data_IF_246630966934
#
_entry.id   IF_246630966934
#
_cell.length_a   1.000
_cell.length_b   1.000
_cell.length_c   1.000
_cell.angle_alpha   90.00
_cell.angle_beta   90.00
_cell.angle_gamma   90.00
#
_symmetry.space_group_name_H-M   'P 1'
#
loop_
_entity.id
_entity.type
_entity.pdbx_description
1 polymer ?
#
# COMPACT_ATOMS: atom_id res chain seq x y z
N UNK A 1 -19.22 -42.23 -4.98
CA UNK A 1 -17.80 -42.45 -5.91
C UNK A 1 -16.88 -41.72 -5.19
N UNK A 2 -15.66 -42.50 -5.30
CA UNK A 2 -14.55 -41.73 -4.44
C UNK A 2 -14.19 -41.07 -5.28
N UNK A 3 -13.43 -39.47 -4.64
CA UNK A 3 -13.34 -38.60 -4.94
C UNK A 3 -12.05 -38.50 -6.42
N UNK A 4 -11.18 -39.38 -6.10
CA UNK A 4 -10.09 -40.01 -6.69
C UNK A 4 -10.43 -39.95 -8.23
N UNK A 5 -11.23 -41.44 -7.90
CA UNK A 5 -12.05 -41.95 -9.16
C UNK A 5 -12.78 -41.09 -9.94
N UNK A 6 -13.59 -39.91 -9.55
CA UNK A 6 -14.04 -38.87 -10.30
C UNK A 6 -12.82 -37.61 -11.16
N UNK A 7 -11.88 -37.17 -10.49
CA UNK A 7 -10.84 -36.79 -10.74
C UNK A 7 -10.07 -37.03 -12.07
N UNK A 8 -10.12 -38.59 -11.61
CA UNK A 8 -9.22 -39.39 -12.82
C UNK A 8 -10.15 -39.50 -14.25
N UNK A 9 -11.64 -39.32 -14.24
CA UNK A 9 -12.39 -40.04 -14.73
C UNK A 9 -12.42 -38.39 -15.61
N UNK A 10 -12.63 -37.15 -14.75
CA UNK A 10 -12.28 -35.86 -15.72
C UNK A 10 -11.36 -35.44 -16.77
N UNK A 11 -10.27 -36.08 -15.87
CA UNK A 11 -8.61 -35.47 -16.16
C UNK A 11 -8.19 -36.42 -17.27
N UNK A 12 -9.11 -37.43 -17.66
CA UNK A 12 -8.90 -37.90 -19.26
C UNK A 12 -9.91 -38.01 -20.21
N UNK A 13 -10.44 -36.78 -19.98
CA UNK A 13 -11.25 -35.92 -21.14
C UNK A 13 -10.62 -34.63 -21.55
N UNK A 14 -10.14 -34.97 -23.09
CA UNK A 14 -8.87 -34.07 -23.71
C UNK A 14 -9.79 -32.18 -23.73
N UNK A 15 -11.05 -32.44 -24.14
CA UNK A 15 -11.97 -31.41 -23.98
C UNK A 15 -11.89 -30.18 -22.56
N UNK A 16 -11.53 -31.13 -21.77
CA UNK A 16 -11.53 -30.80 -20.16
C UNK A 16 -10.66 -29.45 -20.08
N UNK A 17 -9.15 -30.42 -20.24
CA UNK A 17 -8.17 -29.95 -20.03
C UNK A 17 -7.67 -28.77 -21.03
N UNK A 18 -8.49 -28.58 -22.71
CA UNK A 18 -8.08 -27.65 -23.32
C UNK A 18 -8.99 -26.46 -23.25
N UNK A 19 -9.98 -26.66 -22.57
CA UNK A 19 -10.66 -25.35 -22.22
C UNK A 19 -9.99 -24.84 -20.95
N UNK A 20 -9.76 -25.69 -19.57
CA UNK A 20 -8.84 -24.87 -18.99
C UNK A 20 -7.68 -24.33 -19.08
N UNK A 21 -7.16 -24.46 -20.40
CA UNK A 21 -5.99 -23.98 -21.19
C UNK A 21 -6.02 -22.92 -21.39
N UNK A 22 -7.10 -22.76 -22.24
CA UNK A 22 -7.78 -21.95 -23.11
C UNK A 22 -8.33 -20.72 -22.02
N UNK A 23 -8.56 -21.02 -20.67
CA UNK A 23 -9.59 -19.94 -20.05
C UNK A 23 -8.16 -19.21 -19.67
N UNK A 24 -7.10 -20.34 -18.77
CA UNK A 24 -6.12 -20.08 -18.45
C UNK A 24 -4.87 -18.92 -19.29
N UNK A 25 -5.11 -19.19 -20.66
CA UNK A 25 -4.46 -18.06 -21.33
C UNK A 25 -4.73 -16.82 -21.87
N UNK A 26 -6.62 -16.96 -21.98
CA UNK A 26 -7.58 -15.50 -22.12
C UNK A 26 -7.56 -14.55 -20.70
N UNK A 27 -7.44 -15.70 -19.29
CA UNK A 27 -6.85 -15.21 -18.09
C UNK A 27 -5.76 -14.23 -18.07
N UNK A 28 -5.06 -15.02 -18.56
CA UNK A 28 -3.10 -14.47 -18.08
C UNK A 28 -2.89 -13.41 -19.34
N UNK A 29 -3.56 -12.88 -20.65
CA UNK A 29 -4.14 -12.14 -21.41
C UNK A 29 -4.40 -10.69 -20.91
N UNK A 30 -5.80 -11.16 -20.35
CA UNK A 30 -6.53 -9.73 -19.15
C UNK A 30 -5.78 -9.70 -18.78
N UNK A 31 -5.03 -10.41 -17.67
CA UNK A 31 -3.98 -9.93 -16.29
C UNK A 31 -2.72 -8.67 -17.16
N UNK A 32 -2.20 -9.39 -18.35
CA UNK A 32 -1.19 -8.57 -19.12
C UNK A 32 -1.58 -7.20 -19.46
N UNK A 33 -2.96 -7.01 -20.29
CA UNK A 33 -3.47 -5.73 -20.06
C UNK A 33 -4.16 -4.56 -19.57
N UNK A 34 -4.54 -5.42 -18.39
CA UNK A 34 -4.75 -4.82 -17.40
C UNK A 34 -3.49 -4.27 -15.92
N UNK A 35 -2.36 -4.86 -16.45
CA UNK A 35 -1.46 -3.76 -15.64
C UNK A 35 -1.02 -2.35 -16.61
N UNK A 36 -1.76 -1.66 -15.82
CA UNK A 36 -1.47 -0.14 -15.64
C UNK A 36 0.22 0.18 -15.35
N UNK A 37 1.04 0.60 -16.20
CA UNK A 37 2.48 1.01 -15.70
C UNK A 37 1.95 2.55 -14.88
N UNK A 38 2.69 2.55 -13.62
CA UNK A 38 2.20 3.45 -13.13
C UNK A 38 4.32 3.61 -12.28
N UNK A 39 3.99 5.62 -12.48
CA UNK A 39 5.20 5.94 -11.93
C UNK A 39 5.43 6.32 -10.39
N UNK A 40 6.86 6.17 -9.84
CA UNK A 40 6.86 6.66 -8.57
C UNK A 40 7.77 7.53 -8.41
N UNK A 41 7.73 8.53 -7.92
CA UNK A 41 8.48 9.95 -7.62
C UNK A 41 8.64 9.64 -6.13
N UNK A 42 9.88 9.66 -5.36
CA UNK A 42 10.35 9.59 -3.99
C UNK A 42 11.25 10.89 -3.90
N UNK A 43 10.94 11.14 -2.55
CA UNK A 43 11.00 12.34 -2.06
C UNK A 43 11.24 12.00 -0.52
N UNK A 44 12.11 13.40 0.38
CA UNK A 44 12.09 13.63 1.54
C UNK A 44 11.95 14.83 2.08
N UNK A 45 11.49 14.92 3.09
CA UNK A 45 11.50 16.12 3.76
C UNK A 45 11.44 16.25 5.43
N UNK A 46 12.87 17.00 5.89
CA UNK A 46 13.43 17.40 7.06
C UNK A 46 12.54 18.70 7.76
N UNK A 47 11.92 18.37 8.84
CA UNK A 47 11.40 19.49 9.65
C UNK A 47 12.45 19.62 10.34
N UNK A 48 13.24 21.26 10.67
CA UNK A 48 13.70 21.87 10.91
C UNK A 48 13.00 22.75 12.04
N UNK A 49 13.34 22.51 13.08
CA UNK A 49 13.04 23.01 14.82
C UNK A 49 13.84 25.13 14.44
N UNK A 50 12.74 25.75 14.57
CA UNK A 50 13.52 27.11 14.23
C UNK A 50 14.56 27.64 15.26
N UNK A 51 15.16 28.17 15.03
CA UNK A 51 16.66 28.79 15.89
C UNK A 51 18.06 28.03 15.18
N UNK A 52 17.60 27.42 13.39
CA UNK A 52 18.92 27.64 12.69
C UNK A 52 19.40 29.06 12.44
N UNK A 53 18.62 30.25 12.82
CA UNK A 53 19.21 31.39 12.50
C UNK A 53 18.39 32.62 13.19
N UNK A 54 17.68 32.21 14.19
CA UNK A 54 17.17 32.90 15.36
C UNK A 54 17.60 33.09 16.36
N UNK A 55 17.92 34.80 16.96
CA UNK A 55 18.84 34.74 18.22
C UNK A 55 18.15 34.33 19.55
N UNK A 56 16.54 34.11 19.39
CA UNK A 56 15.89 33.75 20.84
C UNK A 56 14.96 32.70 19.92
N UNK A 57 15.99 31.36 20.04
CA UNK A 57 14.79 30.10 19.46
C UNK A 57 14.11 29.49 21.07
N UNK A 58 14.43 30.15 22.02
CA UNK A 58 13.16 29.24 23.22
C UNK A 58 11.62 30.31 23.37
N UNK A 59 11.79 31.53 21.95
CA UNK A 59 10.11 31.39 21.80
C UNK A 59 8.98 30.77 21.17
N UNK A 60 9.61 29.51 20.51
CA UNK A 60 8.95 28.94 19.57
C UNK A 60 8.19 27.62 20.73
N UNK A 61 7.49 26.98 20.68
CA UNK A 61 6.98 26.23 21.83
C UNK A 61 6.79 24.95 21.12
N UNK A 62 8.00 24.67 19.62
CA UNK A 62 7.64 23.67 19.06
C UNK A 62 9.38 23.19 19.47
N UNK A 63 10.14 23.99 19.84
CA UNK A 63 11.81 23.81 20.09
C UNK A 63 12.33 23.24 21.69
N UNK A 64 10.59 23.78 22.41
CA UNK A 64 10.92 23.43 23.69
C UNK A 64 10.81 21.72 24.02
N UNK A 65 10.04 20.82 22.95
CA UNK A 65 9.81 19.46 23.26
C UNK A 65 11.02 18.46 22.53
N UNK A 66 11.54 17.76 23.37
CA UNK A 66 12.61 17.08 23.12
C UNK A 66 12.59 15.86 22.01
N UNK A 67 11.37 16.39 21.48
CA UNK A 67 10.39 15.27 20.57
C UNK A 67 9.67 15.99 19.62
N UNK A 68 9.58 17.22 19.54
CA UNK A 68 8.72 17.92 19.00
C UNK A 68 9.06 17.53 17.33
N UNK A 69 9.89 18.23 16.88
CA UNK A 69 9.86 17.98 15.32
C UNK A 69 10.06 16.26 15.19
N UNK A 70 9.81 15.08 15.57
CA UNK A 70 9.29 13.67 15.60
C UNK A 70 7.55 13.76 15.32
N UNK A 71 7.46 14.52 16.41
CA UNK A 71 5.88 14.97 16.84
C UNK A 71 5.15 15.61 15.33
N UNK A 72 5.62 16.46 14.98
CA UNK A 72 5.27 17.49 13.78
C UNK A 72 5.33 16.60 12.55
N UNK A 73 6.78 15.96 12.31
CA UNK A 73 6.92 14.91 11.40
C UNK A 73 5.54 13.77 11.17
N UNK A 74 4.97 13.07 12.34
CA UNK A 74 3.99 12.56 12.31
C UNK A 74 2.62 13.33 11.85
N UNK A 75 2.67 14.30 12.72
CA UNK A 75 1.16 15.04 11.83
C UNK A 75 1.24 15.95 10.91
N UNK A 76 2.26 15.96 10.31
CA UNK A 76 2.32 16.17 8.72
C UNK A 76 1.80 14.97 7.99
N UNK A 77 2.54 13.97 8.23
CA UNK A 77 2.27 12.57 7.67
C UNK A 77 0.54 12.28 7.48
N UNK A 78 -0.12 12.62 8.92
CA UNK A 78 -1.56 12.17 8.89
C UNK A 78 -2.21 13.61 8.67
N UNK A 79 -1.92 14.81 8.15
CA UNK A 79 -2.54 15.71 7.85
C UNK A 79 -1.96 15.52 6.13
N UNK A 80 -1.16 14.99 5.16
CA UNK A 80 -1.19 14.50 4.15
C UNK A 80 -2.02 13.44 3.72
N UNK A 81 -2.62 12.33 4.59
CA UNK A 81 -4.12 11.27 4.39
C UNK A 81 -4.77 11.40 4.58
N UNK A 82 -5.24 13.64 4.75
CA UNK A 82 -6.94 13.96 5.00
C UNK A 82 -6.66 14.17 3.44
N UNK A 83 -8.21 14.06 3.40
CA UNK A 83 -9.08 14.83 2.19
C UNK A 83 -8.26 15.90 1.47
N UNK A 84 -7.59 17.31 1.99
CA UNK A 84 -7.01 18.28 2.00
C UNK A 84 -5.80 18.01 0.75
N UNK A 85 -5.03 17.10 1.22
CA UNK A 85 -3.93 16.41 0.95
C UNK A 85 -4.11 15.46 -0.41
N UNK A 86 -5.16 14.22 -0.21
CA UNK A 86 -5.33 14.03 -1.56
C UNK A 86 -5.99 15.10 -2.84
N UNK A 87 -6.69 15.93 -1.95
CA UNK A 87 -7.20 16.70 -3.24
C UNK A 87 -5.85 17.47 -3.70
N UNK A 88 -4.88 17.48 -2.87
CA UNK A 88 -3.59 18.58 -3.61
C UNK A 88 -2.74 17.38 -4.56
N UNK A 89 -3.04 16.14 -4.52
CA UNK A 89 -2.31 15.08 -4.98
C UNK A 89 -2.93 15.18 -6.53
N UNK A 90 -4.42 14.97 -6.16
CA UNK A 90 -5.16 14.67 -7.10
C UNK A 90 -5.19 15.97 -8.36
N UNK A 91 -5.06 17.18 -7.94
CA UNK A 91 -5.11 18.38 -8.64
C UNK A 91 -3.67 18.78 -9.37
N UNK A 92 -2.33 17.96 -9.06
CA UNK A 92 -1.05 17.37 -9.97
C UNK A 92 -1.31 16.52 -10.59
N UNK A 93 -2.71 15.70 -10.87
CA UNK A 93 -2.76 14.34 -11.71
C UNK A 93 -1.77 13.31 -10.98
N UNK A 94 -1.60 13.05 -9.66
CA UNK A 94 -1.08 12.00 -8.80
C UNK A 94 -2.17 11.19 -8.27
N UNK A 95 -1.81 9.98 -7.75
CA UNK A 95 -2.69 9.18 -7.15
C UNK A 95 -2.95 9.84 -5.63
N UNK A 96 -3.93 9.44 -4.91
CA UNK A 96 -4.55 10.13 -3.42
C UNK A 96 -3.26 8.99 -2.65
N UNK A 97 -3.26 8.03 -3.45
CA UNK A 97 -2.60 7.02 -2.33
C UNK A 97 -1.34 7.28 -2.34
N UNK A 98 -0.77 7.93 -1.20
CA UNK A 98 1.10 7.93 -0.72
C UNK A 98 1.08 7.01 0.10
N UNK A 99 2.62 6.46 0.22
CA UNK A 99 3.36 5.61 0.60
C UNK A 99 4.37 6.39 1.62
N UNK A 100 4.37 6.82 2.66
CA UNK A 100 4.88 7.84 3.37
C UNK A 100 5.31 7.09 4.90
N UNK A 101 7.08 7.27 4.97
CA UNK A 101 7.74 6.67 6.11
C UNK A 101 8.08 7.55 6.91
N UNK A 102 8.00 7.59 8.04
CA UNK A 102 8.61 8.37 9.22
C UNK A 102 9.50 7.63 9.87
N UNK A 103 10.84 8.57 9.34
CA UNK A 103 11.85 7.27 10.06
C UNK A 103 12.06 7.91 11.24
N UNK A 104 10.72 6.90 12.51
CA UNK A 104 11.28 7.10 13.70
C UNK A 104 12.47 5.62 14.43
N UNK A 105 13.39 6.43 14.43
CA UNK A 105 14.94 5.30 15.27
C UNK A 105 14.34 4.58 16.16
N UNK A 106 14.51 2.89 15.56
CA UNK A 106 14.26 2.48 16.68
C UNK A 106 14.67 2.04 18.09
N UNK A 107 15.21 2.58 18.75
CA UNK A 107 16.07 2.57 20.14
C UNK A 107 17.00 3.42 20.61
N UNK A 108 16.67 4.70 20.12
CA UNK A 108 16.67 6.13 20.88
C UNK A 108 16.16 7.29 20.34
N UNK A 109 15.00 7.62 21.27
CA UNK A 109 13.87 8.62 20.83
C UNK A 109 14.96 10.04 20.86
N UNK A 110 15.94 10.13 21.10
CA UNK A 110 16.84 11.03 20.79
C UNK A 110 17.61 11.21 19.92
N UNK A 111 17.90 9.99 18.59
CA UNK A 111 18.31 9.75 17.48
C UNK A 111 17.12 9.82 16.45
N UNK A 112 15.93 10.08 16.63
CA UNK A 112 15.12 10.37 15.63
C UNK A 112 15.05 11.64 14.82
N UNK A 113 15.56 11.09 13.16
CA UNK A 113 15.22 12.40 12.60
C UNK A 113 13.97 12.52 12.51
N UNK A 114 13.76 14.19 12.03
CA UNK A 114 12.17 14.90 12.09
C UNK A 114 12.65 14.44 10.08
N UNK A 115 12.57 13.10 9.64
CA UNK A 115 12.52 13.19 8.27
C UNK A 115 11.21 12.21 7.68
N UNK A 116 10.64 12.68 7.03
CA UNK A 116 9.68 12.23 6.55
C UNK A 116 10.18 11.65 4.71
N UNK A 117 10.30 10.56 4.77
CA UNK A 117 10.07 9.79 3.19
C UNK A 117 9.07 9.73 2.36
N UNK A 118 8.59 9.64 1.70
CA UNK A 118 7.75 9.80 1.00
C UNK A 118 7.83 9.19 -0.78
N UNK A 119 6.39 8.46 -0.89
CA UNK A 119 6.81 7.71 -2.46
C UNK A 119 5.22 8.28 -3.32
N UNK A 120 5.43 8.85 -3.85
CA UNK A 120 3.96 9.52 -4.99
C UNK A 120 3.68 8.69 -5.93
N UNK A 121 2.62 8.23 -6.28
CA UNK A 121 2.49 6.95 -7.67
C UNK A 121 1.39 8.50 -8.75
N UNK A 122 1.90 7.52 -10.22
CA UNK A 122 1.11 8.36 -10.68
C UNK A 122 1.16 8.09 -12.18
N UNK A 123 0.36 8.19 -12.98
CA UNK A 123 -0.01 7.88 -14.75
C UNK A 123 1.46 7.77 -15.63
N UNK A 124 1.73 9.12 -15.33
CA UNK A 124 2.98 9.39 -16.16
C UNK A 124 3.94 10.06 -14.77
N UNK A 125 5.26 9.92 -15.47
CA UNK A 125 6.75 10.29 -14.71
C UNK A 125 6.41 12.17 -14.36
N UNK A 126 6.08 12.57 -15.24
CA UNK A 126 6.06 14.32 -14.85
C UNK A 126 5.07 14.12 -13.57
N UNK A 127 3.86 13.30 -13.56
CA UNK A 127 2.65 13.83 -13.05
C UNK A 127 3.18 13.19 -11.59
N UNK A 128 3.96 12.15 -11.23
CA UNK A 128 4.52 12.12 -9.88
C UNK A 128 5.74 12.68 -9.26
N UNK A 129 6.33 13.33 -10.14
CA UNK A 129 7.17 14.10 -9.67
C UNK A 129 6.28 15.99 -9.16
N UNK A 130 5.51 15.91 -10.10
CA UNK A 130 4.29 17.25 -10.22
C UNK A 130 3.53 16.91 -8.68
N UNK A 131 2.85 15.69 -8.31
CA UNK A 131 2.35 15.49 -7.24
C UNK A 131 3.39 15.34 -6.04
N UNK A 132 4.80 15.31 -5.96
CA UNK A 132 5.30 15.12 -5.29
C UNK A 132 5.87 16.74 -4.56
N UNK A 133 5.93 17.62 -5.50
CA UNK A 133 6.16 19.14 -5.39
C UNK A 133 5.05 19.66 -5.05
N UNK A 134 4.09 19.46 -5.07
CA UNK A 134 2.64 19.51 -4.81
C UNK A 134 2.11 19.14 -3.44
N UNK A 135 2.28 17.78 -2.68
CA UNK A 135 2.60 17.57 -1.69
C UNK A 135 3.40 18.77 -0.66
N UNK A 136 4.45 18.52 -1.19
CA UNK A 136 5.64 19.57 -0.33
C UNK A 136 5.34 21.13 -0.33
N UNK A 137 4.63 21.42 -1.37
CA UNK A 137 3.97 22.52 -1.02
C UNK A 137 2.69 22.71 -0.58
N UNK A 138 1.95 21.82 -0.48
CA UNK A 138 0.65 21.62 1.03
C UNK A 138 1.14 21.84 1.96
N UNK A 139 2.37 20.59 2.83
CA UNK A 139 2.82 20.81 3.91
C UNK A 139 3.43 21.98 4.54
N UNK A 140 4.02 22.76 3.67
CA UNK A 140 4.92 23.80 3.79
C UNK A 140 3.73 25.08 3.94
N UNK A 141 2.70 25.32 3.16
CA UNK A 141 1.17 25.67 3.24
C UNK A 141 0.65 25.56 5.09
N UNK A 142 0.20 24.19 5.03
CA UNK A 142 -0.27 23.85 6.68
C UNK A 142 0.60 23.91 7.30
N UNK A 143 1.86 23.63 7.48
CA UNK A 143 2.64 23.84 8.71
C UNK A 143 3.00 25.28 8.61
N UNK A 144 3.13 26.20 8.18
CA UNK A 144 3.42 27.72 8.56
C UNK A 144 1.62 27.93 9.08
N UNK A 145 0.92 27.53 8.29
CA UNK A 145 -0.61 28.28 9.01
C UNK A 145 -0.91 26.96 10.86
N UNK A 146 -0.39 25.97 10.86
CA UNK A 146 -0.03 25.85 12.52
C UNK A 146 0.60 26.53 13.27
N UNK A 147 1.56 27.06 13.06
CA UNK A 147 2.74 27.91 13.57
C UNK A 147 1.61 29.33 13.91
N UNK A 148 1.37 29.79 12.42
CA UNK A 148 0.13 31.03 12.80
C UNK A 148 -0.82 30.52 13.83
N UNK A 149 -1.70 29.77 13.81
CA UNK A 149 -2.53 29.21 14.49
C UNK A 149 -2.09 28.68 16.37
N UNK A 150 -1.12 28.62 16.14
CA UNK A 150 -0.32 28.51 18.04
C UNK A 150 0.76 29.70 18.30
N UNK A 151 -0.21 30.87 17.69
CA UNK A 151 0.59 32.22 18.08
C UNK A 151 2.05 32.11 17.71
N UNK A 152 2.62 31.77 16.78
CA UNK A 152 4.00 32.26 16.32
C UNK A 152 4.24 33.41 15.64
N UNK A 153 4.65 34.65 16.08
CA UNK A 153 5.14 35.53 15.74
C UNK A 153 6.62 35.97 14.90
N UNK A 154 6.28 36.25 13.77
CA UNK A 154 7.69 36.97 12.92
C UNK A 154 8.66 35.94 12.71
N UNK A 155 9.64 36.22 12.43
CA UNK A 155 10.78 35.39 11.71
C UNK A 155 11.11 33.82 12.64
N UNK A 156 10.62 33.70 13.67
CA UNK A 156 10.84 32.58 14.09
C UNK A 156 10.15 31.42 13.61
N UNK A 157 9.46 31.15 12.33
CA UNK A 157 8.90 29.80 11.98
C UNK A 157 9.88 28.90 11.87
N UNK A 158 9.64 27.45 11.90
CA UNK A 158 10.32 26.48 11.87
C UNK A 158 10.11 26.38 10.00
N UNK A 159 10.97 25.55 9.58
CA UNK A 159 10.86 25.76 8.04
C UNK A 159 11.04 24.10 7.80
N UNK A 160 10.65 23.49 6.80
CA UNK A 160 10.45 22.73 6.06
C UNK A 160 11.72 22.30 4.73
N UNK A 161 12.97 21.94 5.15
CA UNK A 161 13.77 21.81 4.54
C UNK A 161 13.68 20.25 3.37
N UNK A 162 13.70 20.20 1.88
CA UNK A 162 14.12 19.00 1.64
C UNK A 162 14.97 18.96 0.67
N UNK A 163 15.88 17.57 1.50
CA UNK A 163 17.34 17.46 1.31
C UNK A 163 17.20 16.25 0.37
N UNK A 164 16.00 16.32 0.02
CA UNK A 164 15.79 15.13 -1.45
C UNK A 164 14.83 15.82 -2.24
N UNK A 165 15.50 16.43 -3.62
CA UNK A 165 13.88 16.94 -4.42
C UNK A 165 13.82 15.50 -4.96
N UNK A 166 12.15 15.58 -5.33
CA UNK A 166 12.02 15.01 -6.20
C UNK A 166 11.89 14.71 -7.70
N UNK A 167 12.69 13.60 -7.52
CA UNK A 167 13.21 13.26 -9.02
C UNK A 167 12.12 12.98 -10.12
N UNK A 168 12.16 12.75 -11.00
CA UNK A 168 11.02 12.33 -12.34
C UNK A 168 10.61 10.71 -12.02
N UNK A 169 9.42 10.59 -12.03
CA UNK A 169 9.24 9.32 -10.98
C UNK A 169 9.69 8.21 -12.08
N UNK A 170 10.24 6.92 -11.49
CA UNK A 170 10.90 5.86 -12.01
C UNK A 170 9.33 4.59 -12.34
N UNK A 171 9.55 4.27 -13.38
CA UNK A 171 8.34 3.04 -13.72
C UNK A 171 8.44 2.27 -12.94
N UNK A 172 7.88 1.92 -12.03
CA UNK A 172 7.79 0.94 -11.12
C UNK A 172 6.54 0.27 -11.64
N UNK A 173 7.20 -0.54 -12.49
CA UNK A 173 6.57 -1.74 -13.74
C UNK A 173 5.70 -2.66 -12.45
N UNK A 174 4.67 -2.98 -11.89
CA UNK A 174 4.28 -3.87 -11.51
C UNK A 174 4.30 -5.45 -12.31
N UNK A 175 5.16 -6.03 -11.52
CA UNK A 175 5.86 -7.41 -12.51
C UNK A 175 4.59 -7.84 -13.58
N UNK A 176 4.59 -7.30 -14.38
CA UNK A 176 3.56 -8.08 -15.89
C UNK A 176 3.00 -9.60 -15.35
N UNK A 177 4.49 -10.02 -15.55
CA UNK A 177 4.24 -11.57 -15.20
C UNK A 177 3.38 -11.99 -14.20
N UNK A 178 4.06 -11.19 -12.61
CA UNK A 178 2.98 -11.81 -11.61
C UNK A 178 1.44 -11.44 -11.81
N UNK A 179 0.81 -10.25 -12.08
CA UNK A 179 -0.48 -10.25 -12.62
C UNK A 179 -1.18 -10.97 -13.51
N UNK A 180 -0.74 -11.37 -14.56
CA UNK A 180 -0.83 -12.30 -15.22
C UNK A 180 -0.61 -13.66 -14.65
N UNK A 181 0.35 -14.04 -14.03
CA UNK A 181 0.30 -15.52 -13.80
C UNK A 181 -0.67 -15.87 -12.40
N UNK A 182 -1.12 -14.61 -11.91
CA UNK A 182 -1.85 -14.95 -10.46
C UNK A 182 -3.47 -15.03 -11.49
N UNK A 183 -3.74 -13.74 -12.08
CA UNK A 183 -4.91 -14.15 -13.13
C UNK A 183 -5.24 -15.21 -14.09
N UNK A 184 -3.90 -15.94 -14.66
CA UNK A 184 -4.16 -17.05 -15.19
C UNK A 184 -4.33 -18.41 -14.13
N UNK A 185 -3.96 -18.23 -13.48
CA UNK A 185 -4.00 -19.24 -12.54
C UNK A 185 -5.35 -19.00 -11.67
N UNK A 186 -5.86 -17.95 -11.16
CA UNK A 186 -7.03 -17.96 -11.10
C UNK A 186 -7.85 -18.38 -12.11
N UNK A 187 -8.35 -17.90 -12.64
CA UNK A 187 -9.13 -18.23 -14.23
C UNK A 187 -8.97 -19.97 -14.72
N UNK A 188 -7.77 -20.41 -14.66
CA UNK A 188 -7.89 -21.91 -15.31
C UNK A 188 -8.40 -22.35 -13.47
N UNK A 189 -8.42 -22.19 -12.44
CA UNK A 189 -8.42 -22.87 -10.90
C UNK A 189 -10.58 -23.09 -10.95
N UNK A 190 -10.67 -21.82 -11.75
CA UNK A 190 -12.01 -21.44 -11.69
C UNK A 190 -13.33 -21.80 -12.98
N UNK A 191 -12.37 -22.33 -14.09
CA UNK A 191 -12.63 -22.88 -14.94
C UNK A 191 -12.80 -24.39 -14.65
N UNK A 192 -11.62 -24.94 -14.26
CA UNK A 192 -11.56 -26.50 -13.33
C UNK A 192 -12.78 -26.68 -12.47
N UNK A 193 -13.50 -26.00 -11.77
CA UNK A 193 -14.14 -25.75 -11.05
C UNK A 193 -15.59 -25.78 -11.58
N UNK A 194 -16.03 -24.72 -12.10
CA UNK A 194 -16.60 -24.89 -13.05
C UNK A 194 -17.25 -26.21 -14.12
N UNK A 195 -16.16 -27.05 -14.51
CA UNK A 195 -16.23 -28.20 -15.25
C UNK A 195 -16.63 -28.78 -14.67
N UNK A 196 -15.98 -29.12 -13.10
CA UNK A 196 -16.75 -30.61 -12.17
C UNK A 196 -17.92 -30.56 -11.96
N UNK A 197 -18.55 -28.80 -11.22
CA UNK A 197 -19.91 -28.72 -11.39
C UNK A 197 -20.80 -29.25 -12.82
N UNK A 198 -20.30 -29.04 -13.80
CA UNK A 198 -21.22 -28.75 -14.54
C UNK A 198 -21.37 -30.39 -14.98
N UNK A 199 -20.33 -31.50 -14.76
CA UNK A 199 -20.09 -32.66 -15.30
C UNK A 199 -20.96 -33.65 -14.27
N UNK A 200 -21.03 -32.69 -12.33
CA UNK A 200 -21.27 -33.36 -11.71
C UNK A 200 -23.34 -33.16 -11.89
N UNK A 201 -23.71 -32.43 -12.06
CA UNK A 201 -24.61 -32.05 -12.81
C UNK A 201 -25.68 -32.67 -13.94
N UNK A 202 -24.36 -32.88 -14.66
CA UNK A 202 -24.68 -34.11 -16.36
C UNK A 202 -25.09 -35.29 -15.30
N UNK A 203 -23.88 -35.48 -14.94
CA UNK A 203 -24.47 -37.03 -13.99
C UNK A 203 -25.61 -37.38 -13.50
N UNK A 204 -25.89 -36.22 -13.02
CA UNK A 204 -27.30 -36.14 -12.01
C UNK A 204 -28.47 -36.10 -12.74
N UNK A 205 -28.46 -35.25 -13.57
CA UNK A 205 -29.48 -35.01 -14.70
C UNK A 205 -30.11 -36.14 -15.52
N UNK A 206 -28.81 -36.77 -16.00
CA UNK A 206 -28.78 -38.43 -17.11
C UNK A 206 -29.49 -39.26 -16.01
N UNK A 207 -29.10 -39.39 -14.49
CA UNK A 207 -29.39 -40.54 -13.96
C UNK A 207 -30.95 -40.61 -13.60
N UNK A 208 -31.63 -39.08 -13.35
CA UNK A 208 -33.11 -38.97 -13.10
C UNK A 208 -34.11 -39.18 -14.24
N UNK A 209 -33.26 -38.77 -15.71
CA UNK A 209 -33.73 -39.33 -17.18
C UNK A 209 -34.18 -41.04 -17.07
N UNK A 210 -32.94 -41.71 -16.71
CA UNK A 210 -32.73 -43.06 -16.62
C UNK A 210 -33.85 -43.69 -15.91
N UNK A 211 -34.28 -43.23 -14.67
CA UNK A 211 -35.21 -43.42 -13.56
C UNK A 211 -36.73 -43.50 -14.18
N UNK A 212 -36.73 -42.58 -14.71
CA UNK A 212 -38.09 -42.43 -14.96
C UNK A 212 -39.10 -43.75 -16.18
N UNK A 213 -38.26 -44.36 -16.80
CA UNK A 213 -38.07 -45.17 -17.90
C UNK A 213 -38.45 -46.59 -17.49
N UNK A 214 -38.33 -47.25 -15.82
CA UNK A 214 -38.69 -48.59 -15.46
C UNK A 214 -39.62 -48.56 -14.63
N UNK A 215 -40.91 -48.11 -15.23
CA UNK A 215 -41.74 -48.63 -14.45
C UNK A 215 -43.01 -49.27 -15.07
N UNK A 216 -42.51 -50.37 -15.71
CA UNK A 216 -43.77 -51.68 -16.36
C UNK A 216 -42.97 -52.69 -16.09
N UNK A 217 -43.06 -53.58 -14.72
CA UNK A 217 -44.13 -54.81 -14.87
C UNK A 217 -44.25 -55.38 -13.12
N UNK A 218 -45.54 -55.13 -12.83
CA UNK A 218 -46.37 -55.60 -11.48
C UNK A 218 -46.16 -57.01 -11.69
N UNK A 219 -45.02 -57.76 -11.10
CA UNK A 219 -45.09 -58.94 -10.96
C UNK A 219 -46.33 -59.49 -9.80
N UNK A 220 -46.90 -60.03 -10.06
CA UNK A 220 -47.86 -60.33 -9.28
C UNK A 220 -47.57 -61.90 -7.98
N UNK A 221 -47.85 -61.45 -7.00
CA UNK A 221 -48.39 -62.03 -5.58
C UNK A 221 -47.95 -64.05 -5.80
N UNK A 222 -47.16 -64.27 -4.39
CA UNK A 222 -47.41 -65.63 -4.26
C UNK A 222 -46.70 -65.86 -2.85
N UNK A 223 -47.09 -66.98 -2.05
CA UNK A 223 -47.02 -66.20 -0.34
C UNK A 223 -46.22 -67.19 0.59
N UNK A 224 -45.36 -66.52 1.58
CA UNK A 224 -45.58 -67.09 3.00
C UNK A 224 -44.81 -68.57 3.28
N UNK A 225 -44.23 -68.96 3.85
CA UNK A 225 -44.07 -69.55 5.34
C UNK A 225 -43.03 -69.43 6.14
N UNK A 226 -42.59 -69.46 7.71
CA UNK A 226 -42.04 -68.61 8.69
C UNK A 226 -41.45 -69.52 9.60
N UNK A 227 -40.88 -68.65 10.50
CA UNK A 227 -40.11 -68.95 11.67
C UNK A 227 -38.99 -69.23 12.04
N UNK A 228 -37.90 -69.41 12.93
CA UNK A 228 -37.60 -69.26 14.04
C UNK A 228 -36.52 -68.76 14.59
N UNK A 229 -36.78 -66.91 15.38
CA UNK A 229 -35.26 -66.79 16.57
C UNK A 229 -34.78 -68.37 17.39
N UNK A 230 -33.60 -68.03 17.93
CA UNK A 230 -33.32 -66.81 19.24
C UNK A 230 -31.84 -66.83 19.54
N UNK A 231 -31.69 -66.01 20.55
CA UNK A 231 -30.71 -65.32 21.83
C UNK A 231 -29.36 -65.49 21.73
N UNK A 232 -28.75 -65.00 22.37
CA UNK A 232 -28.43 -64.06 23.39
C UNK A 232 -26.51 -63.04 22.97
N UNK A 233 -26.48 -62.19 23.86
CA UNK A 233 -25.00 -61.95 24.40
C UNK A 233 -24.65 -60.73 24.21
N UNK A 234 -25.13 -59.76 24.91
CA UNK A 234 -24.03 -58.43 25.23
C UNK A 234 -22.59 -58.59 25.75
N UNK A 235 -21.71 -57.58 25.43
CA UNK A 235 -20.80 -57.26 26.36
C UNK A 235 -19.99 -55.80 25.28
N UNK A 236 -20.99 -54.49 26.28
CA UNK A 236 -20.05 -53.75 26.91
C UNK A 236 -18.60 -53.60 26.63
N UNK A 237 -18.35 -51.94 25.95
CA UNK A 237 -17.42 -51.09 26.58
C UNK A 237 -17.33 -49.69 25.93
N UNK A 238 -16.81 -48.73 26.48
CA UNK A 238 -17.58 -47.63 26.89
C UNK A 238 -17.16 -45.98 25.94
N UNK A 239 -17.71 -45.01 26.09
CA UNK A 239 -17.55 -44.03 25.61
C UNK A 239 -16.07 -43.22 25.59
N UNK A 240 -16.08 -42.69 24.61
CA UNK A 240 -15.45 -40.82 24.67
C UNK A 240 -16.20 -40.10 23.82
N UNK A 241 -16.81 -39.47 24.28
CA UNK A 241 -17.18 -38.56 23.24
C UNK A 241 -15.45 -37.13 23.07
N UNK A 242 -15.03 -37.16 22.04
CA UNK A 242 -14.29 -36.15 21.53
C UNK A 242 -14.38 -35.37 20.48
N UNK A 243 -15.79 -34.30 20.43
CA UNK A 243 -16.03 -33.58 19.87
C UNK A 243 -14.65 -32.60 19.47
N UNK A 244 -14.20 -32.77 18.30
CA UNK A 244 -13.25 -32.03 17.60
C UNK A 244 -13.95 -30.33 16.75
N UNK A 245 -13.32 -29.45 17.36
CA UNK A 245 -13.70 -28.50 17.10
C UNK A 245 -13.15 -27.97 15.38
N UNK A 246 -14.50 -27.97 15.08
CA UNK A 246 -14.19 -27.26 13.58
C UNK A 246 -13.40 -26.20 13.55
N UNK A 247 -12.35 -26.46 12.42
CA UNK A 247 -11.17 -25.63 11.97
C UNK A 247 -12.06 -24.30 11.54
N UNK A 248 -12.34 -23.04 12.06
CA UNK A 248 -12.69 -21.88 11.18
C UNK A 248 -11.80 -21.94 10.42
N UNK A 249 -11.85 -21.82 8.96
CA UNK A 249 -10.97 -21.07 7.87
C UNK A 249 -10.95 -19.82 8.23
N UNK A 250 -9.96 -18.83 8.66
CA UNK A 250 -9.72 -17.48 8.50
C UNK A 250 -9.75 -16.95 7.31
N UNK A 251 -10.95 -16.62 6.57
CA UNK A 251 -11.30 -16.08 5.41
C UNK A 251 -11.65 -14.49 6.15
N UNK A 252 -9.77 -13.67 5.61
CA UNK A 252 -9.87 -12.49 6.02
C UNK A 252 -11.32 -11.14 5.22
N UNK A 253 -11.71 -11.26 6.45
CA UNK A 253 -12.35 -9.82 5.91
C UNK A 253 -11.98 -8.91 5.68
N UNK A 254 -11.66 -8.53 4.96
CA UNK A 254 -11.63 -7.01 4.79
C UNK A 254 -12.79 -6.49 4.64
N UNK A 255 -12.50 -5.35 5.51
CA UNK A 255 -13.94 -4.37 5.79
C UNK A 255 -13.61 -3.41 4.71
N UNK A 256 -14.31 -3.90 3.69
CA UNK A 256 -14.57 -3.08 2.66
C UNK A 256 -15.38 -2.10 3.14
N UNK A 257 -15.07 -1.06 3.56
CA UNK A 257 -16.07 0.13 3.26
C UNK A 257 -16.40 0.75 1.92
N UNK A 258 -17.73 0.02 2.07
CA UNK A 258 -18.56 0.53 0.50
C UNK A 258 -18.55 2.04 0.62
N UNK A 259 -18.04 3.06 0.19
CA UNK A 259 -17.81 4.58 -0.54
C UNK A 259 -19.58 4.46 -1.21
N UNK A 260 -20.37 4.76 -1.08
CA UNK A 260 -21.54 5.28 -1.95
C UNK A 260 -20.83 6.19 -2.99
N UNK A 261 -21.17 5.80 -4.57
CA UNK A 261 -21.00 6.68 -5.52
C UNK A 261 -22.14 8.03 -4.98
N UNK A 262 -21.74 9.35 -5.23
CA UNK A 262 -22.46 9.92 -6.09
C UNK A 262 -23.58 11.00 -5.70
N UNK A 263 -23.33 12.04 -4.70
CA UNK A 263 -23.95 13.29 -4.85
C UNK A 263 -22.89 13.89 -5.73
N UNK A 264 -23.58 14.68 -6.19
CA UNK A 264 -23.08 16.43 -7.60
C UNK A 264 -23.03 17.13 -6.83
N UNK A 265 -21.51 17.93 -6.68
CA UNK A 265 -21.39 19.46 -5.77
C UNK A 265 -21.93 20.04 -7.12
N UNK A 266 -23.04 20.47 -7.03
CA UNK A 266 -23.54 21.49 -7.68
C UNK A 266 -22.79 22.94 -7.27
N UNK A 267 -22.45 23.60 -8.18
CA UNK A 267 -21.59 24.66 -7.88
C UNK A 267 -22.41 25.94 -6.97
N UNK A 268 -21.24 26.62 -6.01
CA UNK A 268 -21.57 27.14 -4.81
C UNK A 268 -21.09 28.40 -5.03
N UNK A 269 -21.50 29.19 -5.72
CA UNK A 269 -21.22 30.42 -6.06
C UNK A 269 -20.91 31.83 -4.38
N UNK A 270 -19.77 32.64 -5.02
CA UNK A 270 -20.13 33.48 -4.10
C UNK A 270 -21.39 34.15 -2.83
N UNK A 271 -21.15 33.81 -1.83
CA UNK A 271 -21.73 35.19 -1.42
C UNK A 271 -22.08 34.28 0.14
N UNK A 272 -21.28 34.41 1.04
CA UNK A 272 -21.58 33.85 2.69
C UNK A 272 -20.86 35.41 3.60
N UNK A 273 -21.82 36.41 3.35
CA UNK A 273 -21.55 37.34 4.72
C UNK A 273 -22.33 36.67 5.44
N UNK A 274 -21.76 36.73 7.11
CA UNK A 274 -22.32 36.06 8.60
C UNK A 274 -22.89 34.71 8.53
N UNK A 275 -21.58 33.70 9.21
CA UNK A 275 -22.66 32.70 9.88
C UNK A 275 -22.64 32.97 11.03
N UNK A 276 -23.94 32.54 11.79
CA UNK A 276 -23.66 32.92 13.37
C UNK A 276 -22.79 31.61 14.18
N UNK A 277 -22.60 31.85 15.35
CA UNK A 277 -21.79 31.34 16.41
C UNK A 277 -22.19 29.94 16.34
N UNK A 278 -21.19 28.64 15.77
CA UNK A 278 -21.39 27.47 16.05
C UNK A 278 -21.45 26.73 17.57
N UNK A 279 -22.54 26.50 18.26
CA UNK A 279 -22.16 26.15 19.74
C UNK A 279 -21.36 24.79 19.62
N UNK A 280 -20.11 24.56 20.06
CA UNK A 280 -19.27 23.42 20.34
C UNK A 280 -19.99 22.45 21.47
N UNK A 281 -20.71 21.12 20.49
CA UNK A 281 -20.94 20.65 21.83
C UNK A 281 -19.79 20.12 23.07
N UNK A 282 -20.14 19.90 24.15
CA UNK A 282 -19.18 19.80 25.34
C UNK A 282 -19.07 18.54 25.49
N UNK A 283 -17.23 18.11 25.13
CA UNK A 283 -16.87 17.07 25.77
C UNK A 283 -17.17 15.80 25.99
N UNK A 284 -17.96 14.89 25.11
CA UNK A 284 -18.34 13.68 25.91
C UNK A 284 -17.18 12.53 26.74
N UNK A 285 -17.51 12.41 28.15
CA UNK A 285 -16.17 11.56 29.20
C UNK A 285 -16.02 10.75 28.93
N UNK A 286 -14.93 10.46 28.27
CA UNK A 286 -14.22 8.87 27.65
C UNK A 286 -14.31 8.01 29.03
N UNK A 287 -15.45 6.95 28.72
CA UNK A 287 -15.71 5.94 29.70
C UNK A 287 -14.96 5.16 29.93
N UNK A 288 -14.04 5.16 31.53
CA UNK A 288 -12.96 3.98 30.81
C UNK A 288 -13.21 2.60 30.62
N UNK A 289 -11.98 1.93 30.04
CA UNK A 289 -12.48 0.71 29.73
C UNK A 289 -12.75 -0.34 30.90
N UNK A 290 -14.00 -1.23 30.65
CA UNK A 290 -14.40 -2.17 31.41
C UNK A 290 -13.62 -3.42 31.85
N UNK A 291 -13.85 -3.88 33.09
CA UNK A 291 -13.04 -4.97 33.30
C UNK A 291 -13.32 -6.14 32.54
N UNK A 292 -13.71 -6.64 31.53
CA UNK A 292 -13.43 -7.08 30.62
C UNK A 292 -12.34 -6.98 29.78
N UNK A 293 -11.98 -5.69 28.89
CA UNK A 293 -10.87 -5.31 28.45
C UNK A 293 -9.97 -5.29 29.96
N UNK A 294 -9.45 -5.14 30.76
CA UNK A 294 -8.94 -5.24 31.56
C UNK A 294 -8.05 -6.64 31.44
N UNK A 295 -9.22 -8.07 32.32
CA UNK A 295 -8.80 -9.31 31.74
C UNK A 295 -8.48 -10.04 30.31
N UNK A 296 -8.61 -9.41 29.54
CA UNK A 296 -8.10 -9.18 28.21
C UNK A 296 -6.94 -9.53 27.97
N UNK A 297 -6.28 -8.17 28.63
CA UNK A 297 -4.71 -7.34 28.50
C UNK A 297 -3.77 -8.20 29.27
N UNK A 298 -4.24 -8.65 30.46
CA UNK A 298 -3.66 -9.68 31.15
C UNK A 298 -3.31 -11.06 30.47
N UNK A 299 -4.16 -11.78 30.23
CA UNK A 299 -4.17 -12.85 28.95
C UNK A 299 -3.16 -13.27 28.56
N UNK A 300 -2.54 -11.69 27.68
CA UNK A 300 -1.96 -11.98 26.92
C UNK A 300 -0.35 -12.24 27.46
N UNK A 301 0.07 -11.56 28.18
CA UNK A 301 0.81 -11.42 29.40
C UNK A 301 1.88 -12.66 29.88
N UNK A 302 0.69 -13.73 29.81
CA UNK A 302 0.80 -15.15 30.54
C UNK A 302 0.98 -16.06 29.11
N UNK A 303 0.69 -15.52 28.02
CA UNK A 303 0.82 -16.80 27.25
C UNK A 303 2.10 -16.27 26.31
N UNK A 304 3.26 -15.82 26.68
CA UNK A 304 5.04 -16.31 25.91
C UNK A 304 4.97 -17.41 26.24
N UNK A 305 4.69 -18.31 25.49
CA UNK A 305 5.11 -19.92 25.12
C UNK A 305 6.80 -19.20 25.37
N UNK A 306 7.41 -20.29 26.33
CA UNK A 306 8.61 -20.94 26.32
C UNK A 306 9.07 -21.41 24.77
N UNK A 307 9.56 -20.90 23.70
CA UNK A 307 10.32 -21.42 22.79
C UNK A 307 11.39 -21.98 23.27
N UNK A 308 11.14 -23.28 23.32
CA UNK A 308 12.26 -24.67 23.38
C UNK A 308 13.71 -23.96 22.86
N UNK A 309 14.46 -24.17 23.44
CA UNK A 309 16.09 -23.63 23.13
C UNK A 309 17.05 -24.59 22.02
N UNK A 310 15.82 -25.63 22.49
CA UNK A 310 16.35 -26.49 21.03
C UNK A 310 16.25 -26.71 19.62
N UNK A 311 15.62 -25.77 19.43
CA UNK A 311 15.38 -25.07 17.71
C UNK A 311 16.32 -24.16 17.37
N UNK A 312 17.55 -23.65 18.37
CA UNK A 312 18.64 -22.88 17.53
C UNK A 312 19.15 -23.07 16.26
N UNK A 313 19.01 -22.47 15.24
CA UNK A 313 19.93 -22.61 14.14
C UNK A 313 21.35 -22.34 14.22
N UNK A 314 22.16 -23.05 14.04
CA UNK A 314 23.56 -23.11 14.39
C UNK A 314 23.86 -21.82 13.83
N UNK A 315 23.96 -20.56 13.60
CA UNK A 315 24.72 -19.43 13.28
C UNK A 315 26.16 -20.10 12.28
N UNK A 316 26.30 -20.01 11.02
CA UNK A 316 27.38 -19.83 10.09
C UNK A 316 28.61 -19.56 11.14
N UNK A 317 29.40 -20.51 11.60
CA UNK A 317 30.64 -19.77 11.99
C UNK A 317 31.43 -19.47 10.99
N UNK A 318 31.51 -17.82 11.13
CA UNK A 318 32.74 -17.00 10.55
C UNK A 318 33.62 -17.41 10.27
N UNK A 319 34.44 -18.24 10.14
CA UNK A 319 35.84 -18.64 10.34
C UNK A 319 36.75 -17.32 10.39
N UNK A 320 37.17 -16.87 11.30
CA UNK A 320 38.02 -15.51 11.23
C UNK A 320 39.46 -15.93 11.10
N UNK A 321 39.59 -16.65 10.29
CA UNK A 321 40.98 -17.06 9.97
C UNK A 321 41.38 -16.16 8.40
N UNK A 322 41.82 -15.66 8.23
CA UNK A 322 42.57 -14.48 6.94
C UNK A 322 43.29 -13.55 7.65
N UNK A 323 44.57 -13.81 8.25
CA UNK A 323 45.36 -13.12 8.34
C UNK A 323 46.50 -13.40 7.07
N UNK A 324 45.70 -12.24 6.00
CA UNK A 324 46.49 -12.06 4.80
C UNK A 324 47.49 -11.19 4.76
N UNK A 325 48.30 -11.66 5.64
CA UNK A 325 49.77 -10.62 4.82
C UNK A 325 50.01 -10.01 3.91
N UNK A 326 50.40 -8.83 4.35
CA UNK A 326 50.40 -7.52 3.14
C UNK A 326 51.73 -8.06 2.35
N UNK A 327 51.34 -9.04 0.73
CA UNK A 327 52.35 -9.08 -0.19
C UNK A 327 52.72 -7.78 -1.02
N UNK A 328 53.72 -7.22 -0.13
CA UNK A 328 54.68 -6.48 -1.01
C UNK A 328 54.79 -6.68 -2.71
N UNK A 329 53.75 -6.42 -3.75
CA UNK A 329 54.16 -6.79 -5.14
C UNK A 329 54.50 -4.93 -5.60
N UNK A 330 55.89 -5.19 -5.92
CA UNK A 330 56.95 -4.17 -7.20
C UNK A 330 56.36 -4.57 -8.15
N UNK A 331 55.62 -3.43 -8.75
CA UNK A 331 55.46 -2.94 -10.16
C UNK A 331 56.48 -2.81 -11.11
N UNK A 332 57.07 -3.35 -11.49
CA UNK A 332 58.28 -2.93 -12.77
C UNK A 332 57.65 -2.50 -13.65
N UNK A 333 58.05 -1.13 -14.23
CA UNK A 333 58.25 -0.51 -15.24
C UNK A 333 58.50 -1.35 -16.24
N UNK A 334 57.50 -1.29 -17.32
CA UNK A 334 58.20 -1.98 -19.09
C UNK A 334 57.95 -0.73 -19.65
N UNK A 335 58.42 -0.56 -20.96
CA UNK A 335 58.14 0.92 -21.72
C UNK A 335 58.31 0.72 -23.04
N UNK A 336 57.56 1.02 -23.80
CA UNK A 336 57.16 1.29 -25.34
C UNK A 336 56.42 2.67 -25.12
N UNK A 337 56.78 3.55 -25.38
CA UNK A 337 58.07 4.52 -26.41
C UNK A 337 57.39 3.95 -27.82
N UNK A 338 56.33 4.17 -28.35
CA UNK A 338 56.02 4.59 -29.80
C UNK A 338 56.07 6.52 -29.93
N UNK A 339 56.71 7.16 -31.34
CA UNK A 339 56.93 8.41 -31.04
C UNK A 339 55.77 8.68 -32.00
N UNK A 340 55.62 10.16 -32.04
CA UNK A 340 55.39 11.13 -33.11
C UNK A 340 53.91 10.91 -33.59
N UNK A 341 53.79 12.08 -34.20
CA UNK A 341 54.16 13.66 -34.71
C UNK A 341 52.67 14.12 -34.26
N UNK A 342 52.77 15.65 -34.57
CA UNK A 342 51.70 16.36 -34.81
C UNK A 342 50.94 17.15 -33.74
N UNK A 343 51.34 18.10 -33.15
CA UNK A 343 50.78 19.94 -32.90
C UNK A 343 51.15 20.81 -34.18
N UNK A 344 50.81 21.86 -34.49
CA UNK A 344 49.89 22.56 -33.23
C UNK A 344 48.30 23.49 -34.25
N UNK A 345 47.70 23.81 -33.70
CA UNK A 345 46.30 25.02 -33.53
C UNK A 345 46.20 25.63 -32.67
N UNK A 346 46.58 26.69 -31.42
CA UNK A 346 45.69 27.55 -31.04
C UNK A 346 44.52 28.22 -31.43
N UNK A 347 43.87 28.32 -30.45
CA UNK A 347 42.54 29.51 -30.96
C UNK A 347 42.13 29.53 -29.43
N UNK A 348 42.22 30.95 -28.69
CA UNK A 348 42.03 31.84 -27.83
C UNK A 348 40.67 32.23 -27.97
N UNK A 349 39.61 31.64 -27.66
CA UNK A 349 37.85 31.98 -27.92
C UNK A 349 38.00 32.59 -26.52
N UNK A 350 37.49 33.77 -26.71
CA UNK A 350 37.13 34.83 -25.68
C UNK A 350 35.91 34.19 -25.01
N UNK A 351 35.21 34.32 -23.89
CA UNK A 351 33.79 34.34 -23.54
C UNK A 351 33.22 36.01 -24.20
N UNK A 352 32.68 35.97 -24.66
CA UNK A 352 31.55 37.12 -24.83
C UNK A 352 30.44 37.29 -23.80
N UNK A 353 30.70 38.70 -23.42
CA UNK A 353 29.70 39.08 -22.39
C UNK A 353 28.25 39.13 -22.80
N UNK A 354 27.24 38.61 -22.78
CA UNK A 354 25.64 38.71 -23.45
C UNK A 354 25.78 40.08 -22.72
N UNK A 355 25.20 41.17 -23.20
CA UNK A 355 24.90 42.51 -23.25
C UNK A 355 23.60 42.16 -22.62
N UNK A 356 23.41 43.37 -21.34
CA UNK A 356 21.96 43.36 -20.96
C UNK A 356 21.13 44.41 -22.30
N UNK A 357 20.52 43.85 -22.19
CA UNK A 357 19.01 44.46 -22.80
C UNK A 357 18.08 44.97 -21.90
N UNK A 358 18.21 46.01 -21.86
CA UNK A 358 16.55 46.91 -21.31
C UNK A 358 16.09 46.61 -22.38
N UNK A 359 14.64 46.45 -21.61
CA UNK A 359 13.59 46.72 -22.42
C UNK A 359 12.36 47.36 -21.08
N UNK A 360 12.65 48.08 -21.88
CA UNK A 360 11.17 49.04 -20.64
C UNK A 360 9.86 48.81 -21.74
N UNK A 361 8.90 49.39 -20.90
CA UNK A 361 7.10 48.96 -20.80
C UNK A 361 6.73 47.88 -20.28
N UNK A 362 6.44 48.91 -19.12
CA UNK A 362 5.83 48.28 -18.25
C UNK A 362 4.49 49.19 -18.61
N UNK A 363 3.65 48.99 -19.35
CA UNK A 363 2.34 49.55 -19.75
C UNK A 363 1.50 49.72 -18.36
N UNK A 364 1.18 50.94 -17.57
CA UNK A 364 0.40 51.38 -16.85
C UNK A 364 -1.65 51.35 -17.61
N UNK A 365 -1.76 49.85 -17.06
CA UNK A 365 -2.79 49.43 -16.97
C UNK A 365 -3.76 50.08 -16.13
N UNK A 366 -3.78 51.13 -15.72
CA UNK A 366 -5.02 51.82 -14.83
C UNK A 366 -6.73 51.10 -15.17
N UNK A 367 -6.91 50.09 -14.42
CA UNK A 367 -8.04 49.09 -13.94
C UNK A 367 -8.56 50.46 -13.33
N UNK A 368 -8.89 51.62 -13.62
CA UNK A 368 -10.15 52.08 -13.20
C UNK A 368 -11.34 51.00 -12.28
N UNK A 369 -11.01 52.08 -10.56
CA UNK A 369 -11.80 51.21 -9.81
C UNK A 369 -13.62 52.68 -10.26
N UNK A 370 -13.94 51.52 -10.69
CA UNK A 370 -15.65 51.91 -10.42
C UNK A 370 -15.86 51.79 -9.49
N UNK A 371 -16.55 52.47 -8.63
CA UNK A 371 -17.04 53.25 -7.72
C UNK A 371 -18.59 53.04 -7.67
N UNK A 372 -19.59 51.71 -7.67
CA UNK A 372 -20.65 52.26 -7.67
C UNK A 372 -21.19 52.24 -6.70
N UNK A 373 -21.54 53.28 -5.54
CA UNK A 373 -22.25 53.82 -5.01
C UNK A 373 -23.64 53.86 -6.01
N UNK A 374 -24.78 52.64 -5.48
CA UNK A 374 -26.30 52.79 -5.37
C UNK A 374 -26.88 52.14 -4.46
N UNK A 375 -27.16 52.26 -3.37
CA UNK A 375 -28.04 52.47 -3.23
C UNK A 375 -29.13 51.45 -2.82
N UNK A 376 -29.62 50.87 -1.67
CA UNK A 376 -30.69 50.57 -0.60
C UNK A 376 -30.07 50.57 0.40
#
# INVERSE_FOLDING_TARGET
MNVAGFLRWALTKPAIILLVIVAGIAGGAIGWKSTTSHFESSAAVLVIPPGAGSVNAKDNPFTSLDYGAAQIAQVLTVVAQSPRGAAALEGAGASPDVTMIAAVGDGNPKQISPLITFTVSAPTAEQSKAGADALIAFWRAEFKKMQVDAGVVGNTFADLRVPVTPTTGMEVGGNPMRAALGLAMGAALATLVLCLIAAAGWETYRRNKGAAGSVSSPAADGPATPASTPVDAASAQPGIAATMPAAASGAAATSGVAVSPGAPVGALGADAAAAPSRVVPAAIPIRPPGDAARRAMTRWRDRVEEVSEDGEIPLPELDETSDASPATATATADATDDAQDASPAATTGTPATPAAAEAEDEDDDELEVRQVQSAR
#
